data_IF_393990391719
#
_entry.id   IF_393990391719
#
_cell.length_a   1.000
_cell.length_b   1.000
_cell.length_c   1.000
_cell.angle_alpha   90.00
_cell.angle_beta   90.00
_cell.angle_gamma   90.00
#
_symmetry.space_group_name_H-M   'P 1'
#
loop_
_entity.id
_entity.type
_entity.pdbx_description
1 polymer ?
#
# COMPACT_ATOMS: atom_id res chain seq x y z
N UNK A 1 39.05 -22.26 13.62
CA UNK A 1 38.23 -22.09 13.97
C UNK A 1 36.66 -21.60 13.03
N UNK A 2 35.74 -22.37 12.99
CA UNK A 2 34.66 -21.89 12.22
C UNK A 2 33.96 -21.89 13.08
N UNK A 3 32.92 -21.05 13.30
CA UNK A 3 32.06 -20.71 13.82
C UNK A 3 30.99 -21.26 13.14
N UNK A 4 29.62 -21.80 13.56
CA UNK A 4 28.48 -22.69 13.29
C UNK A 4 27.51 -22.06 12.28
N UNK A 5 26.95 -22.86 11.70
CA UNK A 5 26.20 -22.71 10.97
C UNK A 5 24.29 -22.99 12.25
N UNK A 6 23.74 -21.46 11.91
CA UNK A 6 22.29 -21.90 12.71
C UNK A 6 21.26 -20.70 11.58
N UNK A 7 21.32 -21.22 10.48
CA UNK A 7 20.41 -21.34 9.14
C UNK A 7 18.84 -21.68 10.25
N UNK A 8 18.34 -20.55 10.92
CA UNK A 8 16.94 -21.03 11.40
C UNK A 8 15.73 -20.28 10.59
N UNK A 9 14.96 -21.26 9.63
CA UNK A 9 13.62 -20.59 9.23
C UNK A 9 12.51 -19.69 10.05
N UNK A 10 12.85 -18.56 8.97
CA UNK A 10 11.88 -17.65 9.75
C UNK A 10 11.16 -16.45 8.81
N UNK A 11 10.46 -17.15 7.47
CA UNK A 11 10.00 -16.39 6.60
C UNK A 11 9.03 -17.02 6.21
N UNK A 12 7.73 -17.79 7.17
CA UNK A 12 6.75 -18.49 6.26
C UNK A 12 5.94 -17.89 5.45
N UNK A 13 5.84 -16.25 6.02
CA UNK A 13 5.01 -15.47 4.26
C UNK A 13 5.80 -14.90 3.56
N UNK A 14 7.36 -14.93 3.78
CA UNK A 14 8.53 -14.52 2.90
C UNK A 14 9.11 -15.90 1.87
N UNK A 15 8.22 -16.94 1.57
CA UNK A 15 8.37 -17.00 0.19
C UNK A 15 8.51 -16.57 -1.13
N UNK A 16 8.90 -16.02 -1.21
CA UNK A 16 10.20 -14.42 -1.83
C UNK A 16 11.27 -15.25 -1.10
N UNK A 17 12.48 -15.80 -2.24
CA UNK A 17 13.38 -16.03 -1.82
C UNK A 17 14.16 -14.48 -1.54
N UNK A 18 15.19 -15.04 -0.25
CA UNK A 18 16.40 -13.95 0.06
C UNK A 18 17.46 -13.74 -1.54
N UNK A 19 16.91 -14.05 -2.38
CA UNK A 19 17.54 -13.50 -3.31
C UNK A 19 17.23 -12.34 -3.95
N UNK A 20 18.77 -11.60 -3.73
CA UNK A 20 18.72 -10.17 -4.39
C UNK A 20 17.34 -9.46 -4.34
N UNK A 21 16.34 -8.59 -3.69
CA UNK A 21 15.31 -8.26 -4.26
C UNK A 21 16.04 -6.75 -5.06
N UNK A 22 16.35 -7.01 -6.58
CA UNK A 22 16.99 -6.14 -7.57
C UNK A 22 16.66 -4.82 -7.20
N UNK A 23 17.26 -4.08 -6.80
CA UNK A 23 16.22 -2.35 -6.84
C UNK A 23 15.27 -1.76 -7.96
N UNK A 24 14.70 -2.67 -8.54
CA UNK A 24 14.32 -2.24 -10.01
C UNK A 24 13.18 -3.56 -10.09
N UNK A 25 12.22 -4.01 -9.17
CA UNK A 25 11.49 -5.40 -9.10
C UNK A 25 10.46 -4.64 -7.72
N UNK A 26 9.55 -3.73 -8.12
CA UNK A 26 7.98 -3.89 -7.25
C UNK A 26 7.03 -4.16 -8.26
N UNK A 27 7.34 -6.00 -8.71
CA UNK A 27 6.31 -6.49 -9.37
C UNK A 27 6.73 -7.65 -9.90
N UNK A 28 6.49 -8.38 -9.11
CA UNK A 28 6.65 -10.18 -9.27
C UNK A 28 5.82 -10.67 -10.16
N UNK A 29 4.02 -10.17 -10.23
CA UNK A 29 3.31 -11.14 -10.89
C UNK A 29 2.37 -9.97 -12.20
N UNK A 30 2.73 -8.95 -12.25
CA UNK A 30 1.90 -8.41 -13.55
C UNK A 30 3.08 -7.61 -14.62
N UNK A 31 3.57 -7.84 -15.15
CA UNK A 31 4.69 -7.57 -16.64
C UNK A 31 3.92 -6.97 -17.82
N UNK A 32 2.51 -7.70 -17.69
CA UNK A 32 1.60 -7.08 -19.14
C UNK A 32 1.36 -5.54 -19.04
N UNK A 33 2.00 -5.01 -19.51
CA UNK A 33 1.83 -3.39 -19.76
C UNK A 33 2.05 -2.40 -19.17
N UNK A 34 2.90 -1.81 -18.85
CA UNK A 34 3.17 -0.83 -18.57
C UNK A 34 3.02 0.15 -19.13
N UNK A 35 2.02 1.52 -18.60
CA UNK A 35 1.34 2.40 -19.91
C UNK A 35 2.66 2.58 -20.81
N UNK A 36 2.44 3.22 -22.22
CA UNK A 36 3.19 3.37 -23.06
C UNK A 36 4.27 4.80 -22.28
N UNK A 37 5.38 4.83 -22.67
CA UNK A 37 6.54 5.66 -21.96
C UNK A 37 5.89 6.15 -20.49
N UNK A 38 5.77 4.77 -19.46
CA UNK A 38 5.84 4.87 -18.19
C UNK A 38 7.48 5.04 -18.37
N UNK A 39 8.15 4.36 -18.93
CA UNK A 39 9.70 3.97 -17.90
C UNK A 39 10.24 5.02 -19.10
N UNK A 40 10.50 4.89 -20.36
CA UNK A 40 10.74 6.75 -20.30
C UNK A 40 11.04 8.16 -19.84
N UNK A 41 9.65 7.99 -18.95
CA UNK A 41 9.76 9.45 -18.16
C UNK A 41 10.87 9.08 -17.01
N UNK A 42 10.76 8.01 -16.69
CA UNK A 42 11.62 7.68 -15.47
C UNK A 42 13.16 8.91 -15.03
N UNK A 43 14.02 8.98 -16.06
CA UNK A 43 14.73 10.05 -16.45
C UNK A 43 14.18 11.62 -15.83
N UNK A 44 13.44 11.85 -15.96
CA UNK A 44 12.99 13.31 -16.13
C UNK A 44 12.02 13.52 -14.59
N UNK A 45 11.71 12.46 -14.11
CA UNK A 45 11.14 12.27 -12.45
C UNK A 45 12.78 12.32 -11.62
N UNK A 46 13.57 11.43 -11.83
CA UNK A 46 14.96 11.79 -11.64
C UNK A 46 15.17 13.24 -11.22
N UNK A 47 15.33 13.84 -12.17
CA UNK A 47 16.03 15.22 -12.44
C UNK A 47 14.59 15.92 -10.86
N UNK A 48 13.75 15.72 -11.50
CA UNK A 48 12.69 16.38 -10.29
C UNK A 48 12.83 16.09 -8.65
N UNK A 49 13.63 14.67 -8.73
CA UNK A 49 13.49 14.13 -7.16
C UNK A 49 14.31 15.25 -6.48
N UNK A 50 14.34 15.31 -5.03
CA UNK A 50 14.54 16.31 -4.05
C UNK A 50 14.44 15.51 -3.01
N UNK A 51 16.40 15.03 -2.35
CA UNK A 51 15.94 14.51 -1.25
C UNK A 51 15.69 14.90 0.57
N UNK A 52 15.24 14.29 1.22
CA UNK A 52 13.80 14.90 2.13
C UNK A 52 12.60 15.11 2.07
N UNK A 53 12.55 14.86 0.64
CA UNK A 53 11.05 15.25 0.05
C UNK A 53 10.47 13.75 0.29
N UNK A 54 9.30 13.41 0.62
CA UNK A 54 8.67 11.95 -0.19
C UNK A 54 7.45 12.67 -1.19
N UNK A 55 8.10 11.93 -2.93
CA UNK A 55 7.70 12.57 -3.47
C UNK A 55 7.08 11.48 -4.61
N UNK A 56 5.67 11.41 -4.97
CA UNK A 56 5.09 10.56 -5.79
C UNK A 56 4.51 11.09 -7.05
N UNK A 57 5.22 10.32 -7.96
CA UNK A 57 4.66 10.77 -9.40
C UNK A 57 3.40 9.49 -10.16
N UNK A 58 2.24 10.03 -10.26
CA UNK A 58 1.39 8.83 -11.01
C UNK A 58 0.93 8.80 -11.96
N UNK A 59 0.47 8.03 -13.01
CA UNK A 59 -0.08 8.25 -14.01
C UNK A 59 -0.91 6.76 -14.40
N UNK A 60 -2.18 7.76 -14.69
CA UNK A 60 -3.55 6.86 -14.77
C UNK A 60 -3.35 6.27 -15.93
N UNK A 61 -3.53 4.96 -16.28
CA UNK A 61 -4.19 4.28 -17.34
C UNK A 61 -5.35 2.94 -16.72
N UNK A 62 -6.58 3.24 -17.50
CA UNK A 62 -8.18 2.48 -17.33
C UNK A 62 -7.95 2.72 -15.30
N UNK A 63 -8.33 1.62 -14.87
CA UNK A 63 -8.42 1.33 -13.64
C UNK A 63 -7.23 1.03 -12.87
N UNK A 64 -5.91 1.67 -13.47
CA UNK A 64 -4.80 1.56 -12.56
C UNK A 64 -4.13 2.51 -12.27
N UNK A 65 -3.41 3.19 -11.36
CA UNK A 65 -2.79 4.05 -10.83
C UNK A 65 -0.79 3.52 -10.86
N UNK A 66 -0.54 4.13 -12.11
CA UNK A 66 1.21 3.50 -12.06
C UNK A 66 2.33 4.41 -11.20
N UNK A 67 2.50 3.97 -10.01
CA UNK A 67 2.97 5.05 -9.26
C UNK A 67 4.72 4.92 -9.67
N UNK A 68 5.53 6.28 -9.97
CA UNK A 68 6.77 6.38 -9.44
C UNK A 68 6.77 7.22 -7.47
N UNK A 69 7.73 6.27 -6.64
CA UNK A 69 7.76 6.97 -5.58
C UNK A 69 9.51 7.24 -5.09
N UNK A 70 9.72 8.73 -4.98
CA UNK A 70 11.21 8.65 -4.56
C UNK A 70 10.61 8.55 -2.95
N UNK A 71 11.66 8.20 -2.13
CA UNK A 71 11.68 8.40 -0.69
C UNK A 71 12.81 9.53 -0.08
N UNK A 72 13.11 9.97 1.11
CA UNK A 72 14.15 10.66 1.61
C UNK A 72 15.27 10.58 0.86
N UNK A 73 15.39 9.36 1.25
CA UNK A 73 17.30 9.52 0.26
C UNK A 73 17.39 9.14 -1.09
N UNK A 74 16.65 9.54 -1.76
CA UNK A 74 16.22 9.23 -3.27
C UNK A 74 16.19 8.04 -3.25
N UNK A 75 15.93 7.54 -2.68
CA UNK A 75 15.91 5.93 -3.40
C UNK A 75 14.11 5.98 -4.40
N UNK A 76 14.34 5.45 -5.80
CA UNK A 76 13.29 5.41 -6.52
C UNK A 76 12.12 3.96 -6.54
N UNK A 77 11.53 3.77 -6.15
CA UNK A 77 10.41 2.40 -6.14
C UNK A 77 9.50 2.84 -7.66
N UNK A 78 8.17 2.10 -8.18
CA UNK A 78 7.50 1.80 -8.75
C UNK A 78 6.44 0.84 -8.30
N UNK A 79 5.07 1.37 -8.27
CA UNK A 79 4.11 0.18 -8.22
C UNK A 79 2.62 0.53 -8.83
N UNK A 80 1.87 -0.33 -8.77
CA UNK A 80 0.66 0.02 -8.97
C UNK A 80 -0.26 -0.10 -8.18
N UNK A 81 -1.54 0.46 -7.74
CA UNK A 81 -2.53 0.41 -7.08
C UNK A 81 -4.17 0.83 -8.35
N UNK A 82 -5.40 -0.58 -7.63
CA UNK A 82 -6.16 -0.12 -8.63
C UNK A 82 -6.74 1.59 -8.25
N UNK A 83 -7.61 1.92 -9.43
CA UNK A 83 -7.91 2.93 -9.71
C UNK A 83 -9.34 3.35 -9.86
N UNK A 84 -10.32 3.67 -9.02
CA UNK A 84 -11.70 4.04 -9.44
C UNK A 84 -11.94 5.70 -9.22
N UNK A 85 -11.77 6.55 -8.73
CA UNK A 85 -11.41 7.76 -9.08
C UNK A 85 -9.78 8.37 -8.20
N UNK A 86 -10.07 9.99 -8.88
CA UNK A 86 -8.99 10.52 -8.53
C UNK A 86 -8.68 11.06 -6.97
N UNK A 87 -10.18 11.43 -6.86
CA UNK A 87 -10.00 11.78 -5.13
C UNK A 87 -9.69 11.12 -4.12
N UNK A 88 -10.73 9.64 -4.45
CA UNK A 88 -10.44 8.27 -3.49
C UNK A 88 -9.03 7.98 -3.61
N UNK A 89 -7.86 7.90 -4.49
CA UNK A 89 -6.64 7.30 -4.52
C UNK A 89 -5.91 8.35 -4.10
N UNK A 90 -5.87 9.42 -3.86
CA UNK A 90 -5.04 10.81 -3.80
C UNK A 90 -5.28 10.75 -2.14
N UNK A 91 -6.77 10.40 -1.68
CA UNK A 91 -6.81 10.11 -0.49
C UNK A 91 -6.59 9.71 0.20
N UNK A 92 -6.50 8.28 0.04
CA UNK A 92 -6.02 7.14 0.50
C UNK A 92 -4.62 6.82 0.57
N UNK A 93 -3.85 7.69 -0.56
CA UNK A 93 -2.58 7.42 -0.45
C UNK A 93 -1.82 8.09 0.42
N UNK A 94 -2.31 9.69 0.62
CA UNK A 94 -2.00 10.76 1.17
C UNK A 94 -2.05 10.10 2.77
N UNK A 95 -3.48 9.89 3.27
CA UNK A 95 -3.35 9.59 4.15
C UNK A 95 -2.58 8.34 5.03
N UNK A 96 -2.52 7.29 4.15
CA UNK A 96 -1.62 6.03 4.28
C UNK A 96 0.17 6.64 4.51
N UNK A 97 0.53 7.69 3.74
CA UNK A 97 1.44 8.50 4.05
C UNK A 97 1.83 9.29 5.33
N UNK A 98 0.80 9.82 5.48
CA UNK A 98 0.46 10.59 6.49
C UNK A 98 0.63 9.98 8.00
N UNK A 99 0.06 8.68 7.95
CA UNK A 99 -0.25 8.03 9.65
C UNK A 99 1.55 7.52 9.12
N UNK A 100 2.32 6.95 8.04
CA UNK A 100 3.92 6.21 7.92
C UNK A 100 4.82 7.26 9.09
N UNK A 101 4.37 8.50 8.20
CA UNK A 101 5.57 10.09 8.10
C UNK A 101 5.09 9.97 10.11
N UNK A 102 4.15 9.85 10.60
CA UNK A 102 4.01 10.33 11.86
C UNK A 102 4.12 9.08 12.58
N UNK A 103 3.96 7.78 12.50
CA UNK A 103 4.64 6.61 13.27
C UNK A 103 5.93 7.20 13.22
N UNK A 104 7.29 7.36 12.37
CA UNK A 104 8.25 7.20 12.36
C UNK A 104 8.35 8.93 12.55
N UNK A 105 8.34 9.32 13.02
CA UNK A 105 8.34 10.69 13.72
C UNK A 105 8.35 10.75 15.29
N UNK A 106 7.44 9.86 15.35
CA UNK A 106 7.76 9.23 16.58
C UNK A 106 8.66 8.33 17.39
N UNK A 107 8.92 7.34 16.55
CA UNK A 107 10.39 6.55 16.51
C UNK A 107 11.67 7.30 16.60
N UNK A 108 11.49 8.66 15.55
CA UNK A 108 12.91 9.29 15.44
C UNK A 108 13.10 10.21 16.42
N UNK A 109 14.54 10.64 16.87
CA UNK A 109 14.51 12.01 17.53
C UNK A 109 13.93 13.04 16.82
N UNK A 110 13.53 14.26 17.94
CA UNK A 110 13.34 15.60 17.22
C UNK A 110 14.07 16.08 16.54
N UNK A 111 14.13 16.14 15.15
CA UNK A 111 14.54 17.02 14.22
C UNK A 111 15.10 16.09 13.21
N UNK A 112 14.36 15.13 12.35
CA UNK A 112 14.74 14.73 11.43
C UNK A 112 13.25 14.13 10.16
N UNK A 113 12.26 15.03 10.80
CA UNK A 113 11.37 15.28 9.93
C UNK A 113 11.25 15.30 8.35
N UNK A 114 10.61 14.71 7.31
CA UNK A 114 10.00 15.27 6.13
C UNK A 114 9.30 16.25 6.29
N UNK A 115 9.61 17.04 5.80
CA UNK A 115 8.95 18.47 5.91
C UNK A 115 7.57 18.36 5.13
N UNK A 116 7.88 17.65 3.52
CA UNK A 116 7.22 17.92 2.75
C UNK A 116 6.61 16.72 1.78
N UNK A 117 5.83 16.44 1.89
CA UNK A 117 4.79 15.43 0.76
C UNK A 117 4.42 15.83 -0.45
N UNK A 118 4.45 15.65 -1.70
CA UNK A 118 4.42 16.07 -3.05
C UNK A 118 3.91 14.92 -3.99
N UNK A 119 2.97 15.51 -3.96
CA UNK A 119 2.10 14.57 -5.66
C UNK A 119 2.07 15.46 -7.15
N UNK A 120 2.72 14.53 -7.66
CA UNK A 120 2.76 15.11 -9.58
C UNK A 120 1.82 13.89 -10.53
N UNK A 121 1.02 14.14 -11.19
CA UNK A 121 0.53 13.35 -12.19
C UNK A 121 0.85 13.67 -13.63
N UNK A 122 1.30 12.38 -13.76
CA UNK A 122 1.84 12.31 -15.37
C UNK A 122 0.92 12.55 -16.26
N UNK A 123 1.03 13.30 -17.04
CA UNK A 123 -0.25 12.98 -18.69
C UNK A 123 0.74 12.96 -19.32
N UNK A 124 0.47 12.30 -20.38
CA UNK A 124 0.98 11.96 -22.02
C UNK A 124 -0.01 12.31 -22.63
N UNK A 125 1.05 13.16 -23.23
CA UNK A 125 0.02 13.98 -24.10
C UNK A 125 0.00 13.78 -25.81
N UNK A 126 1.29 13.09 -26.08
CA UNK A 126 1.33 12.02 -27.35
C UNK A 126 2.65 10.69 -26.97
N UNK A 127 2.94 10.67 -28.03
CA UNK A 127 3.61 8.88 -27.62
C UNK A 127 5.57 9.38 -27.46
N UNK A 128 6.11 10.98 -27.38
CA UNK A 128 7.34 11.25 -27.31
C UNK A 128 7.18 12.38 -26.37
N UNK A 129 5.48 13.13 -25.61
CA UNK A 129 5.86 14.07 -24.50
C UNK A 129 4.50 13.57 -23.57
N UNK A 130 5.61 14.27 -22.77
CA UNK A 130 4.78 13.85 -21.37
C UNK A 130 4.72 14.99 -20.42
N UNK A 131 3.47 15.75 -19.44
CA UNK A 131 3.41 16.65 -18.88
C UNK A 131 3.70 16.47 -17.49
N UNK A 132 4.49 16.94 -16.84
CA UNK A 132 4.49 16.48 -15.14
C UNK A 132 3.80 17.77 -14.71
N UNK A 133 2.76 17.30 -13.72
CA UNK A 133 1.92 19.03 -12.76
C UNK A 133 1.64 18.53 -11.50
N UNK A 134 2.50 19.34 -10.63
CA UNK A 134 1.82 19.33 -9.30
C UNK A 134 0.37 19.58 -8.93
N UNK A 135 -0.34 18.30 -7.97
CA UNK A 135 -1.19 18.62 -7.55
C UNK A 135 -1.08 19.35 -5.99
N UNK A 136 -2.23 19.69 -5.86
CA UNK A 136 -2.57 20.52 -4.22
C UNK A 136 -2.86 19.75 -3.74
N UNK A 137 -2.09 19.54 -2.54
CA UNK A 137 -2.34 17.95 -1.24
C UNK A 137 -3.58 18.80 -0.40
N UNK A 138 -3.83 20.21 -0.47
CA UNK A 138 -5.10 20.83 0.71
C UNK A 138 -6.61 20.62 0.35
N UNK A 139 -6.79 19.86 -0.44
CA UNK A 139 -7.85 19.88 -0.80
C UNK A 139 -8.69 18.50 -0.72
N UNK A 140 -7.83 17.57 -0.26
CA UNK A 140 -8.36 15.87 -0.07
C UNK A 140 -9.54 15.53 0.94
N UNK A 141 -9.77 16.51 1.62
CA UNK A 141 -10.89 16.53 2.81
C UNK A 141 -12.07 15.50 1.90
N UNK A 142 -12.61 14.54 2.68
CA UNK A 142 -13.16 13.22 2.66
C UNK A 142 -14.67 13.67 2.51
N UNK A 143 -15.19 14.10 1.63
CA UNK A 143 -16.69 14.15 0.90
C UNK A 143 -17.61 12.91 0.69
N UNK A 144 -16.65 11.48 0.32
CA UNK A 144 -17.29 10.29 0.53
C UNK A 144 -17.80 9.98 2.02
N UNK A 145 -18.55 10.28 2.26
CA UNK A 145 -19.62 10.08 4.06
C UNK A 145 -19.89 8.39 4.02
N UNK A 146 -19.45 7.66 3.62
CA UNK A 146 -19.17 6.12 4.30
C UNK A 146 -17.47 5.37 3.39
N UNK A 147 -16.47 6.18 3.93
CA UNK A 147 -15.48 5.47 3.13
C UNK A 147 -15.03 4.51 4.60
N UNK A 148 -14.95 3.10 4.52
CA UNK A 148 -14.43 2.14 5.58
C UNK A 148 -13.15 2.20 5.94
N UNK A 149 -12.58 2.77 7.12
CA UNK A 149 -11.23 2.70 6.93
C UNK A 149 -10.46 1.54 7.39
N UNK A 150 -9.59 1.11 6.93
CA UNK A 150 -8.77 0.04 7.18
C UNK A 150 -7.36 0.15 8.12
N UNK A 151 -7.49 -0.24 9.43
CA UNK A 151 -5.66 -0.50 9.87
C UNK A 151 -5.25 -1.66 10.01
N UNK A 152 -4.24 -1.81 9.98
CA UNK A 152 -3.53 -3.31 10.30
C UNK A 152 -1.95 -2.97 10.80
N UNK A 153 -1.68 -4.08 11.66
CA UNK A 153 -0.71 -4.20 12.32
C UNK A 153 -0.28 -5.67 11.98
N UNK A 154 1.29 -5.75 11.79
CA UNK A 154 1.55 -6.81 11.23
C UNK A 154 2.76 -6.87 12.72
N UNK A 155 2.21 -8.31 13.41
CA UNK A 155 3.09 -8.66 14.46
C UNK A 155 4.23 -10.18 13.92
N UNK A 156 4.47 -10.64 14.68
CA UNK A 156 5.15 -12.22 14.76
C UNK A 156 4.12 -13.18 15.79
N UNK A 157 3.74 -14.27 15.58
CA UNK A 157 3.21 -15.37 16.24
C UNK A 157 4.03 -15.85 17.23
N UNK A 158 3.62 -16.53 18.21
CA UNK A 158 4.49 -17.49 18.95
C UNK A 158 5.77 -18.72 18.46
N UNK A 159 5.60 -18.92 16.83
CA UNK A 159 6.22 -19.77 16.17
C UNK A 159 7.50 -18.87 15.17
N UNK A 160 7.19 -17.42 15.54
CA UNK A 160 7.91 -16.62 14.38
C UNK A 160 7.37 -16.21 12.97
N UNK A 161 6.46 -16.57 12.67
CA UNK A 161 4.85 -16.50 11.59
C UNK A 161 4.97 -15.61 11.72
N UNK A 162 4.64 -14.23 10.74
CA UNK A 162 3.79 -13.43 10.37
C UNK A 162 2.51 -13.30 10.55
N UNK A 163 1.90 -12.80 11.41
CA UNK A 163 0.22 -12.53 11.88
C UNK A 163 -0.15 -11.27 11.57
N UNK A 164 -1.19 -10.99 11.19
CA UNK A 164 -2.26 -10.21 10.10
C UNK A 164 -3.35 -9.70 11.89
N UNK A 165 -3.20 -8.49 11.82
CA UNK A 165 -4.47 -7.97 12.74
C UNK A 165 -4.62 -7.06 12.00
N UNK A 166 -6.57 -6.90 11.12
CA UNK A 166 -6.76 -6.12 10.86
C UNK A 166 -8.30 -5.08 11.79
N UNK A 167 -7.79 -3.92 11.82
CA UNK A 167 -9.10 -3.35 12.86
C UNK A 167 -10.13 -2.45 11.41
N UNK A 168 -10.97 -2.74 11.46
CA UNK A 168 -12.09 -1.42 10.95
C UNK A 168 -13.08 -1.37 11.67
N UNK A 169 -14.28 -0.21 11.08
CA UNK A 169 -14.79 0.58 12.33
C UNK A 169 -15.08 -0.43 14.04
N UNK A 170 -13.76 0.03 14.48
CA UNK A 170 -13.62 -0.41 15.91
C UNK A 170 -13.87 -1.58 16.39
N UNK A 171 -13.90 -2.80 15.14
CA UNK A 171 -13.69 -4.09 15.55
C UNK A 171 -12.59 -4.70 14.33
N UNK A 172 -12.01 -5.34 15.60
CA UNK A 172 -10.38 -6.04 15.27
C UNK A 172 -10.80 -7.55 14.64
N UNK A 173 -9.98 -7.96 13.27
CA UNK A 173 -9.97 -9.40 12.72
C UNK A 173 -8.51 -9.68 13.34
N UNK A 174 -8.15 -10.81 14.33
CA UNK A 174 -6.72 -11.03 14.14
C UNK A 174 -6.55 -12.82 13.42
N UNK A 175 -5.35 -13.00 12.73
CA UNK A 175 -5.40 -14.04 12.41
C UNK A 175 -5.04 -15.24 13.08
N UNK A 176 -4.48 -14.92 14.45
CA UNK A 176 -4.64 -15.49 15.39
C UNK A 176 -5.07 -16.83 15.68
N UNK A 177 -6.31 -15.81 16.25
CA UNK A 177 -7.75 -16.01 16.20
C UNK A 177 -8.46 -17.02 15.11
N UNK A 178 -9.07 -16.02 13.96
CA UNK A 178 -9.28 -16.34 13.02
C UNK A 178 -8.98 -17.83 11.66
N UNK A 179 -7.25 -17.20 11.78
CA UNK A 179 -6.63 -18.00 10.65
C UNK A 179 -7.18 -17.76 8.97
N UNK A 180 -6.72 -18.56 8.61
CA UNK A 180 -7.13 -18.42 6.85
C UNK A 180 -8.45 -17.50 6.74
N UNK A 181 -9.18 -17.61 7.42
CA UNK A 181 -10.89 -17.10 7.65
C UNK A 181 -10.89 -15.80 7.51
N UNK A 182 -9.53 -14.58 8.49
CA UNK A 182 -9.28 -13.45 8.47
C UNK A 182 -9.90 -12.59 7.57
N UNK A 183 -8.87 -12.58 5.89
CA UNK A 183 -9.29 -11.72 4.75
C UNK A 183 -11.30 -11.99 4.18
N UNK A 184 -11.68 -13.32 4.81
CA UNK A 184 -13.12 -13.76 4.17
C UNK A 184 -13.97 -12.40 5.33
N UNK A 185 -13.35 -12.58 6.35
CA UNK A 185 -14.15 -11.98 7.66
C UNK A 185 -14.41 -10.57 7.56
N UNK A 186 -13.08 -10.12 7.42
CA UNK A 186 -12.89 -8.58 7.23
C UNK A 186 -13.66 -8.21 5.23
N UNK A 187 -13.40 -8.95 4.32
CA UNK A 187 -14.16 -9.11 3.12
C UNK A 187 -15.91 -8.66 3.74
N UNK A 188 -16.61 -9.47 4.26
CA UNK A 188 -17.88 -9.41 4.60
C UNK A 188 -18.35 -8.32 5.40
N UNK A 189 -17.39 -7.71 6.40
CA UNK A 189 -17.93 -6.75 7.18
C UNK A 189 -17.56 -5.80 6.26
N UNK A 190 -16.71 -5.14 4.91
CA UNK A 190 -16.52 -4.34 4.52
C UNK A 190 -17.94 -4.22 3.22
N UNK A 191 -18.01 -5.45 2.99
CA UNK A 191 -19.58 -5.59 2.12
C UNK A 191 -20.73 -5.16 2.43
N UNK A 192 -20.77 -5.56 3.94
CA UNK A 192 -22.16 -5.05 5.18
C UNK A 192 -22.30 -3.70 5.16
N UNK A 193 -21.16 -2.76 5.01
CA UNK A 193 -20.89 -1.64 5.48
C UNK A 193 -21.46 -0.73 4.68
N UNK A 194 -21.25 -0.98 3.45
CA UNK A 194 -21.19 -0.72 2.16
C UNK A 194 -22.62 -0.23 1.90
N UNK A 195 -23.57 1.06 2.15
CA UNK A 195 -24.44 1.64 1.44
C UNK A 195 -24.88 1.55 0.51
N UNK A 196 -23.77 1.73 -0.40
CA UNK A 196 -23.61 1.79 -1.67
C UNK A 196 -23.35 0.91 -2.71
N UNK A 197 -23.60 0.18 -3.61
CA UNK A 197 -23.51 -1.05 -4.19
C UNK A 197 -22.06 -0.82 -5.31
N UNK A 198 -21.22 0.08 -5.26
CA UNK A 198 -20.15 0.68 -5.74
C UNK A 198 -19.18 -0.30 -4.78
N UNK A 199 -18.49 -0.97 -6.19
CA UNK A 199 -17.38 -1.92 -6.09
C UNK A 199 -16.02 -1.05 -5.97
N UNK A 200 -15.86 -0.55 -4.90
CA UNK A 200 -14.54 0.31 -4.45
C UNK A 200 -13.37 -0.91 -4.33
N UNK A 201 -11.92 -0.93 -4.43
CA UNK A 201 -10.96 -1.71 -4.05
C UNK A 201 -10.93 -1.70 -2.54
N UNK A 202 -10.57 -1.88 -1.31
CA UNK A 202 -10.30 -1.95 -0.17
C UNK A 202 -8.73 -1.44 0.15
N UNK A 203 -8.85 -0.47 0.95
CA UNK A 203 -7.71 0.54 0.73
C UNK A 203 -6.74 0.53 2.34
N UNK A 204 -5.84 -0.10 2.49
CA UNK A 204 -5.35 0.54 4.13
C UNK A 204 -4.90 1.45 4.24
N UNK A 205 -5.17 2.21 4.86
CA UNK A 205 -4.63 3.48 5.20
C UNK A 205 -3.74 3.65 6.33
N UNK A 206 -3.82 2.70 6.84
CA UNK A 206 -2.62 2.86 8.29
C UNK A 206 -2.29 1.43 7.77
N UNK A 207 -0.89 1.10 8.61
CA UNK A 207 0.16 0.18 8.62
C UNK A 207 1.06 0.14 9.76
N UNK A 208 1.31 -0.63 10.93
CA UNK A 208 1.89 -0.95 11.75
C UNK A 208 2.85 -2.26 11.54
N UNK A 209 4.10 -1.88 11.81
CA UNK A 209 4.73 -2.15 11.58
C UNK A 209 6.17 -2.41 12.74
N UNK A 210 5.59 -1.59 13.57
CA UNK A 210 7.01 -1.59 14.95
C UNK A 210 7.09 -2.55 15.12
N UNK A 211 6.27 -3.76 15.93
CA UNK A 211 6.17 -4.90 16.49
C UNK A 211 7.55 -5.92 15.52
N UNK A 212 7.53 -5.94 14.56
CA UNK A 212 8.93 -5.82 13.27
C UNK A 212 10.41 -5.48 13.77
N UNK A 213 10.09 -4.51 14.12
CA UNK A 213 11.33 -3.42 13.87
C UNK A 213 12.85 -3.98 14.65
N UNK A 214 12.22 -4.51 15.79
CA UNK A 214 13.62 -5.63 16.58
C UNK A 214 14.09 -6.42 15.99
N UNK A 215 13.00 -7.25 15.92
CA UNK A 215 12.85 -8.49 14.79
C UNK A 215 13.58 -9.30 13.02
N UNK A 216 12.72 -8.28 12.44
CA UNK A 216 12.76 -8.27 11.41
C UNK A 216 14.22 -6.77 10.88
N UNK A 217 13.88 -5.50 11.40
CA UNK A 217 14.60 -4.85 10.89
C UNK A 217 15.38 -4.80 11.56
N UNK A 218 15.64 -5.35 12.45
CA UNK A 218 17.21 -4.89 13.55
C UNK A 218 17.10 -3.86 14.24
N UNK A 219 16.41 -3.40 14.67
CA UNK A 219 16.16 -2.16 15.48
C UNK A 219 16.25 -0.81 14.60
N UNK A 220 15.68 -0.58 13.26
CA UNK A 220 16.01 0.07 12.55
C UNK A 220 14.23 0.14 12.24
N UNK A 221 13.90 1.76 12.04
CA UNK A 221 12.54 2.28 11.81
C UNK A 221 11.92 1.53 10.22
N UNK A 222 10.98 0.85 9.85
CA UNK A 222 11.19 0.68 8.87
C UNK A 222 10.72 1.26 7.53
N UNK A 223 11.62 1.41 6.65
CA UNK A 223 11.17 2.36 5.43
C UNK A 223 9.87 2.51 4.93
N UNK A 224 9.80 3.62 4.54
CA UNK A 224 8.22 3.60 3.57
C UNK A 224 8.04 2.97 2.19
N UNK A 225 9.03 1.92 1.97
CA UNK A 225 8.56 1.18 1.15
C UNK A 225 8.40 -0.09 1.31
N UNK A 226 9.37 -0.79 2.72
CA UNK A 226 8.61 -1.93 3.53
C UNK A 226 7.25 -1.67 3.94
N UNK A 227 6.82 -0.38 4.09
CA UNK A 227 5.51 -0.34 4.18
C UNK A 227 4.40 -0.75 3.38
N UNK A 228 5.13 0.24 2.12
CA UNK A 228 4.55 -0.04 0.51
C UNK A 228 4.07 -1.46 0.47
N UNK A 229 5.00 -2.35 0.46
CA UNK A 229 5.05 -3.93 0.15
C UNK A 229 4.62 -4.70 1.14
N UNK A 230 4.45 -4.78 2.33
CA UNK A 230 3.47 -4.92 2.88
C UNK A 230 1.92 -4.47 2.62
N UNK A 231 1.62 -3.30 2.23
CA UNK A 231 0.55 -2.95 2.03
C UNK A 231 -0.40 -3.07 0.35
N UNK A 232 0.31 -3.68 -0.37
CA UNK A 232 0.31 -3.98 -1.50
C UNK A 232 0.24 -5.63 -1.37
N UNK A 233 0.97 -6.28 -0.45
CA UNK A 233 0.51 -7.65 -0.65
C UNK A 233 -0.77 -7.86 0.46
N UNK A 234 -1.15 -7.42 1.41
CA UNK A 234 -2.73 -7.14 2.16
C UNK A 234 -3.40 -6.60 1.49
N UNK A 235 -3.64 -5.55 0.53
CA UNK A 235 -4.68 -5.22 0.48
C UNK A 235 -4.83 -6.18 -1.27
N UNK A 236 -3.61 -6.74 -1.94
CA UNK A 236 -4.19 -7.75 -2.84
C UNK A 236 -5.45 -9.14 -2.23
N UNK A 237 -4.59 -10.02 -0.97
CA UNK A 237 -5.27 -10.74 -0.08
C UNK A 237 -6.44 -10.45 0.15
N UNK A 238 -7.23 -8.93 0.71
CA UNK A 238 -8.15 -8.56 0.91
C UNK A 238 -9.02 -8.38 -0.02
N UNK A 239 -8.62 -7.38 -1.37
CA UNK A 239 -9.59 -7.25 -2.77
C UNK A 239 -9.56 -8.71 -2.97
N UNK A 240 -8.84 -9.72 -3.36
CA UNK A 240 -9.20 -11.08 -3.74
C UNK A 240 -10.48 -11.19 -2.90
N UNK A 241 -10.42 -11.43 -1.52
CA UNK A 241 -11.37 -11.97 -0.94
C UNK A 241 -12.58 -10.97 -1.20
N UNK A 242 -12.60 -9.88 -1.42
CA UNK A 242 -14.01 -8.85 -1.83
C UNK A 242 -14.59 -9.22 -2.90
N UNK A 243 -13.94 -9.53 -3.73
CA UNK A 243 -14.29 -9.99 -5.20
C UNK A 243 -14.92 -11.67 -4.77
N UNK A 244 -14.51 -12.32 -4.41
CA UNK A 244 -15.04 -13.77 -4.23
C UNK A 244 -16.14 -13.50 -3.35
N UNK A 245 -16.49 -12.63 -2.16
CA UNK A 245 -17.68 -12.48 -1.35
C UNK A 245 -18.70 -11.71 -2.13
N UNK A 246 -18.27 -11.20 -3.09
CA UNK A 246 -19.24 -10.36 -3.97
C UNK A 246 -19.78 -11.02 -4.68
N UNK A 247 -19.14 -11.92 -5.49
CA UNK A 247 -20.05 -12.77 -6.72
C UNK A 247 -20.53 -13.99 -5.59
N UNK A 248 -20.63 -14.30 -4.54
CA UNK A 248 -21.32 -14.72 -3.91
C UNK A 248 -22.83 -14.24 -3.26
N UNK A 249 -23.09 -13.28 -3.22
CA UNK A 249 -24.30 -12.48 -3.28
C UNK A 249 -25.38 -13.12 -4.21
N UNK A 250 -26.14 -13.40 -3.62
CA UNK A 250 -27.41 -13.85 -4.63
C UNK A 250 -27.95 -12.31 -5.34
N UNK A 251 -28.56 -12.51 -6.53
CA UNK A 251 -28.66 -11.33 -7.13
C UNK A 251 -30.58 -11.05 -6.34
N UNK A 252 -30.78 -11.39 -5.46
CA UNK A 252 -32.25 -11.59 -5.36
C UNK A 252 -32.76 -10.34 -4.18
N UNK A 253 -32.86 -9.14 -4.87
CA UNK A 253 -33.45 -7.87 -4.43
C UNK A 253 -34.14 -7.64 -5.91
N UNK A 254 -35.81 -8.52 -5.72
CA UNK A 254 -36.63 -7.89 -6.20
C UNK A 254 -36.65 -6.44 -5.74
N UNK A 255 -37.18 -5.24 -6.77
CA UNK A 255 -37.28 -4.21 -6.67
C UNK A 255 -39.16 -4.24 -6.50
N UNK A 256 -39.79 -3.64 -5.24
CA UNK A 256 -40.91 -3.94 -4.98
C UNK A 256 -41.59 -2.60 -6.28
N UNK A 257 -42.37 -3.42 -7.29
CA UNK A 257 -43.00 -1.96 -7.85
C UNK A 257 -43.88 -0.76 -7.44
#
# INVERSE_FOLDING_TARGET
>A
MKPAHHETQIHTFLNLSSTQIDRFTLCSQDQRKLPTGFLAIEPFIQQKTQKGILQFFFQIDNQRAFIYCSDEMGDFYYFHVPYLNHHLFLNKLQRFTHHWLSQRDADLKPGTSIQELQFWEIITINNDQSQITPIATKNFHSDFGNEFDIHVQVTLDHTKNTNIKITCENKEYDENHLGKVVFIKVAQAILNHRKMSLPYPAYIINLDLSPLQHTVFKGVFPSFIDHIQYKLLIEQQLNSALQKEAMQIPNDIELPE
#
